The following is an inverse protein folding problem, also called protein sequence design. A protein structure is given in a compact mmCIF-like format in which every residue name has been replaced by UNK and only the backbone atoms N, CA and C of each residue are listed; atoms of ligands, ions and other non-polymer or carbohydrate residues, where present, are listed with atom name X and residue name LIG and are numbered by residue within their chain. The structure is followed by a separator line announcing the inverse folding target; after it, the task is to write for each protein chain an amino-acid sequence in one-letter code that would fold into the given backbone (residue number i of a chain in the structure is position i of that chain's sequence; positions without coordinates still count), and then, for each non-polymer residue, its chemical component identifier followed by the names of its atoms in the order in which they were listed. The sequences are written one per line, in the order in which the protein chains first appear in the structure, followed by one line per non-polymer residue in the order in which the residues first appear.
data_IF_714966821458
#
_entry.id   IF_714966821458
#
_cell.length_a   1.000
_cell.length_b   1.000
_cell.length_c   1.000
_cell.angle_alpha   90.00
_cell.angle_beta   90.00
_cell.angle_gamma   90.00
#
_symmetry.space_group_name_H-M   'P 1'
#
loop_
_entity.id
_entity.type
_entity.pdbx_description
1 polymer ?
#
# COMPACT_ATOMS: atom_id res chain seq x y z
N UNK A 1 42.09 6.57 72.20
CA UNK A 1 40.98 7.40 72.58
C UNK A 1 41.00 8.87 72.39
N UNK A 2 40.56 9.59 71.40
CA UNK A 2 40.14 11.21 71.34
C UNK A 2 39.23 11.34 70.16
N UNK A 3 38.01 11.49 70.12
CA UNK A 3 37.47 12.48 69.28
C UNK A 3 37.79 13.61 69.24
N UNK A 4 37.80 14.68 68.59
CA UNK A 4 37.76 16.36 68.65
C UNK A 4 36.90 16.80 67.19
N UNK A 5 35.87 16.85 66.94
CA UNK A 5 35.56 18.02 66.16
C UNK A 5 36.25 19.10 65.66
N UNK A 6 36.98 19.49 64.47
CA UNK A 6 37.06 20.93 64.00
C UNK A 6 36.02 21.01 63.13
N UNK A 7 35.32 22.24 63.59
CA UNK A 7 34.19 23.20 62.71
C UNK A 7 34.43 24.41 61.65
N UNK A 8 34.43 24.44 60.76
CA UNK A 8 34.32 25.58 60.06
C UNK A 8 35.17 25.86 59.08
N UNK A 9 35.46 26.35 57.81
CA UNK A 9 35.11 27.65 57.09
C UNK A 9 34.86 27.79 55.75
N UNK A 10 34.06 28.30 55.05
CA UNK A 10 34.04 28.75 53.71
C UNK A 10 34.70 29.11 52.93
N UNK A 11 34.89 28.78 51.79
CA UNK A 11 35.33 29.34 50.72
C UNK A 11 34.22 29.13 49.31
N UNK A 12 33.58 29.95 49.23
CA UNK A 12 33.14 30.62 47.87
C UNK A 12 34.30 29.86 46.95
N UNK A 13 33.98 29.13 45.43
CA UNK A 13 34.74 28.70 44.66
C UNK A 13 33.90 29.19 42.98
N UNK A 14 34.14 30.31 43.11
CA UNK A 14 34.15 31.11 41.56
C UNK A 14 35.17 30.37 41.26
N UNK A 15 35.42 29.89 40.32
CA UNK A 15 35.64 29.32 38.68
C UNK A 15 35.08 28.46 37.48
N UNK A 16 35.05 29.71 36.31
CA UNK A 16 34.60 29.31 34.81
C UNK A 16 34.30 28.07 34.56
N UNK A 17 33.81 27.94 33.45
CA UNK A 17 33.84 26.93 32.30
C UNK A 17 34.67 27.62 31.36
N UNK A 18 35.80 26.71 31.91
CA UNK A 18 37.21 27.16 30.23
C UNK A 18 36.20 27.08 28.73
N UNK A 19 35.94 28.23 28.32
CA UNK A 19 35.49 27.92 26.56
C UNK A 19 36.97 28.23 26.33
N UNK A 20 37.51 26.80 25.20
CA UNK A 20 38.26 26.47 24.67
C UNK A 20 39.01 25.47 23.82
N UNK A 21 38.31 24.49 22.62
CA UNK A 21 38.79 24.59 22.12
C UNK A 21 38.20 24.21 20.69
N UNK A 22 38.89 24.48 19.51
CA UNK A 22 38.17 24.16 18.17
C UNK A 22 38.84 23.14 17.56
N UNK A 23 38.29 22.77 16.26
CA UNK A 23 38.42 21.18 15.65
C UNK A 23 37.75 20.11 15.77
N UNK A 24 36.70 20.59 15.73
CA UNK A 24 36.64 18.63 14.32
C UNK A 24 35.25 19.44 13.62
N UNK A 25 35.75 19.19 12.32
CA UNK A 25 35.32 19.16 11.15
C UNK A 25 33.83 18.92 11.20
N UNK A 26 33.24 19.93 10.82
CA UNK A 26 31.67 19.31 10.43
C UNK A 26 31.99 18.72 8.77
N UNK A 27 31.57 17.36 8.62
CA UNK A 27 31.87 16.83 7.04
C UNK A 27 30.53 17.68 6.59
N UNK A 28 30.96 18.85 5.56
CA UNK A 28 29.82 19.16 4.27
C UNK A 28 29.64 17.81 4.02
N UNK A 29 28.40 17.35 4.48
CA UNK A 29 27.23 16.38 3.95
C UNK A 29 26.38 17.08 2.84
N UNK A 30 27.00 17.39 2.04
CA UNK A 30 25.87 17.91 0.48
C UNK A 30 24.71 17.12 1.29
N UNK A 31 23.59 17.93 1.36
CA UNK A 31 21.53 17.50 1.08
C UNK A 31 22.04 16.65 -0.04
N UNK A 32 21.99 15.42 -0.55
CA UNK A 32 22.11 14.52 -1.56
C UNK A 32 21.03 15.19 -2.22
N UNK A 33 21.21 15.81 -3.50
CA UNK A 33 20.09 15.70 -4.06
C UNK A 33 19.12 14.85 -4.85
N UNK A 34 18.02 14.89 -4.48
CA UNK A 34 16.66 13.71 -4.61
C UNK A 34 16.80 14.53 -6.29
N UNK A 35 17.48 14.16 -7.29
CA UNK A 35 16.70 14.40 -8.57
C UNK A 35 15.71 14.26 -8.86
N UNK A 36 15.14 15.51 -9.13
CA UNK A 36 13.67 15.52 -9.91
C UNK A 36 14.17 15.53 -11.65
N UNK A 37 14.22 14.09 -11.92
CA UNK A 37 14.26 13.42 -13.19
C UNK A 37 13.25 12.25 -13.76
N UNK A 38 11.73 12.99 -13.77
CA UNK A 38 11.42 12.67 -14.89
C UNK A 38 10.89 10.88 -14.65
N UNK A 39 11.08 9.78 -14.06
CA UNK A 39 10.79 8.74 -14.21
C UNK A 39 9.29 8.02 -13.52
N UNK A 40 8.39 9.11 -13.21
CA UNK A 40 7.33 8.89 -12.42
C UNK A 40 5.95 8.64 -12.62
N UNK A 41 5.76 8.11 -13.94
CA UNK A 41 4.71 7.97 -14.88
C UNK A 41 4.12 6.21 -14.32
N UNK A 42 4.71 5.81 -13.69
CA UNK A 42 4.64 4.29 -12.85
C UNK A 42 5.22 4.05 -11.85
N UNK A 43 4.97 4.92 -10.37
CA UNK A 43 5.99 3.86 -9.29
C UNK A 43 5.31 2.40 -9.27
N UNK A 44 6.37 1.82 -8.81
CA UNK A 44 6.03 0.28 -8.51
C UNK A 44 5.44 0.33 -7.27
N UNK A 45 4.12 -0.41 -7.15
CA UNK A 45 3.13 -0.68 -6.16
C UNK A 45 3.59 -1.27 -5.14
N UNK A 46 4.35 -0.18 -4.27
CA UNK A 46 5.44 -1.11 -2.70
C UNK A 46 4.69 -1.03 -2.31
N UNK A 47 4.59 -2.59 -2.39
CA UNK A 47 4.22 -3.49 -1.03
C UNK A 47 2.52 -3.23 -0.66
N UNK A 48 1.53 -3.41 -1.63
CA UNK A 48 0.15 -3.39 -1.02
C UNK A 48 0.06 -4.44 0.20
N UNK A 49 -1.20 -4.00 1.28
CA UNK A 49 -0.94 -4.74 2.33
C UNK A 49 -1.98 -6.04 2.24
N UNK A 50 -2.15 -6.94 3.09
CA UNK A 50 -2.62 -8.12 3.07
C UNK A 50 -4.51 -7.33 2.94
N UNK A 51 -5.47 -8.18 2.63
CA UNK A 51 -6.72 -7.00 2.58
C UNK A 51 -6.86 -5.82 1.82
N UNK A 52 -5.97 -5.38 1.53
CA UNK A 52 -5.95 -3.45 0.59
C UNK A 52 -6.31 -3.88 -0.89
N UNK A 53 -6.95 -2.98 -1.48
CA UNK A 53 -7.25 -3.31 -2.98
C UNK A 53 -6.82 -1.72 -3.43
N UNK A 54 -5.88 -1.75 -4.08
CA UNK A 54 -5.18 0.14 -4.81
C UNK A 54 -5.67 -0.32 -5.95
N UNK A 55 -6.28 0.51 -6.60
CA UNK A 55 -6.95 0.90 -7.47
C UNK A 55 -6.21 2.34 -8.35
N UNK A 56 -5.76 2.12 -9.87
CA UNK A 56 -5.37 3.16 -10.65
C UNK A 56 -6.53 3.86 -11.57
N UNK A 57 -6.82 4.96 -11.08
CA UNK A 57 -7.66 5.70 -11.83
C UNK A 57 -7.77 7.23 -12.67
N UNK A 58 -8.61 7.06 -13.83
CA UNK A 58 -8.00 8.12 -14.46
C UNK A 58 -9.16 9.80 -13.56
N UNK A 59 -8.81 10.84 -13.68
CA UNK A 59 -10.14 11.99 -14.08
C UNK A 59 -9.61 12.10 -12.46
N UNK A 60 -8.90 12.15 -11.65
CA UNK A 60 -9.09 12.36 -10.10
C UNK A 60 -8.19 13.43 -9.98
N UNK A 61 -9.00 14.87 -10.19
CA UNK A 61 -7.70 16.10 -10.34
C UNK A 61 -8.29 17.45 -9.38
N UNK A 62 -9.14 17.00 -8.40
CA UNK A 62 -10.09 17.35 -7.23
C UNK A 62 -10.43 17.25 -6.27
N UNK A 63 -10.30 18.08 -5.06
CA UNK A 63 -10.86 17.12 -4.01
C UNK A 63 -11.81 17.17 -3.11
N UNK A 64 -12.54 17.96 -3.64
CA UNK A 64 -14.12 17.81 -3.86
C UNK A 64 -14.59 16.44 -4.39
N UNK A 65 -14.05 16.53 -5.86
CA UNK A 65 -14.87 15.17 -6.61
C UNK A 65 -14.07 13.70 -5.66
N UNK A 66 -12.67 13.48 -5.59
CA UNK A 66 -12.74 12.64 -4.53
C UNK A 66 -13.23 12.02 -3.97
N UNK A 67 -13.97 13.43 -2.53
CA UNK A 67 -14.48 13.02 -1.72
C UNK A 67 -15.80 12.53 -1.82
N UNK A 68 -16.38 12.71 -3.00
CA UNK A 68 -17.87 11.77 -3.94
C UNK A 68 -17.51 10.19 -3.70
N UNK A 69 -16.22 10.05 -4.47
CA UNK A 69 -16.00 9.24 -5.06
C UNK A 69 -15.49 8.21 -3.07
N UNK A 70 -15.22 8.83 -2.32
CA UNK A 70 -14.59 8.25 -1.38
C UNK A 70 -15.94 7.91 -0.70
N UNK A 71 -16.91 8.66 -0.71
CA UNK A 71 -18.47 8.02 0.17
C UNK A 71 -19.09 6.99 -0.87
N UNK A 72 -18.91 6.83 -2.01
CA UNK A 72 -19.66 6.13 -2.99
C UNK A 72 -19.04 4.83 -2.67
N UNK A 73 -17.57 4.46 -2.67
CA UNK A 73 -16.93 3.18 -2.81
C UNK A 73 -17.28 2.92 -0.84
N UNK A 74 -16.57 3.80 -0.01
CA UNK A 74 -17.12 3.52 1.49
C UNK A 74 -18.59 2.31 2.06
N UNK A 75 -19.64 3.17 1.32
CA UNK A 75 -20.92 2.22 1.36
C UNK A 75 -20.71 0.69 1.10
N UNK A 76 -19.50 0.00 0.65
CA UNK A 76 -19.43 -1.16 -0.32
C UNK A 76 -19.44 -1.81 0.79
N UNK A 77 -20.20 -3.35 1.18
CA UNK A 77 -20.36 -3.96 2.07
C UNK A 77 -18.87 -4.98 2.57
N UNK A 78 -18.17 -5.23 1.05
CA UNK A 78 -17.07 -5.61 1.48
C UNK A 78 -15.92 -4.30 1.89
N UNK A 79 -16.21 -3.52 2.51
CA UNK A 79 -15.20 -2.34 2.94
C UNK A 79 -15.09 -2.33 4.55
N UNK A 80 -14.00 -2.11 5.25
CA UNK A 80 -13.21 -2.12 6.34
C UNK A 80 -13.69 -0.73 6.99
N UNK A 81 -14.56 0.06 7.13
CA UNK A 81 -14.68 1.18 7.87
C UNK A 81 -13.79 1.95 8.77
N UNK A 82 -13.18 0.87 9.52
CA UNK A 82 -12.17 0.82 10.86
C UNK A 82 -11.20 1.58 10.06
N UNK A 83 -10.32 1.55 8.70
CA UNK A 83 -9.59 1.97 8.64
C UNK A 83 -9.73 3.04 7.28
N UNK A 84 -8.39 4.17 6.95
CA UNK A 84 -8.74 5.52 6.61
C UNK A 84 -10.13 6.44 6.85
N UNK A 85 -10.70 6.16 8.12
CA UNK A 85 -12.26 6.76 8.35
C UNK A 85 -13.05 6.48 8.05
N UNK A 86 -12.86 5.69 6.55
CA UNK A 86 -14.59 5.24 6.33
C UNK A 86 -14.60 3.99 5.13
N UNK A 87 -12.75 2.98 5.03
CA UNK A 87 -12.26 2.31 4.69
C UNK A 87 -12.10 2.89 2.85
N UNK A 88 -11.74 3.77 3.01
CA UNK A 88 -11.47 4.39 1.51
C UNK A 88 -10.57 5.50 1.79
N UNK A 89 -9.17 5.62 0.62
CA UNK A 89 -8.29 7.01 0.86
C UNK A 89 -8.08 6.86 -1.17
N UNK A 90 -7.79 7.69 -1.05
CA UNK A 90 -8.30 8.53 -2.47
C UNK A 90 -6.99 9.48 -2.76
N UNK A 91 -5.52 9.30 -3.42
CA UNK A 91 -4.48 10.18 -3.63
C UNK A 91 -5.02 10.51 -5.36
N UNK A 92 -4.79 11.92 -5.00
CA UNK A 92 -5.05 12.64 -6.08
C UNK A 92 -3.78 12.49 -7.02
N UNK A 93 -2.51 12.85 -6.45
CA UNK A 93 -1.45 13.11 -6.79
C UNK A 93 -0.71 11.96 -7.45
N UNK A 94 -0.90 10.93 -7.14
CA UNK A 94 -0.70 9.49 -7.66
C UNK A 94 -1.93 8.82 -9.08
N UNK A 95 -3.20 9.80 -8.51
CA UNK A 95 -4.47 9.51 -9.06
C UNK A 95 -5.20 7.84 -8.68
N UNK A 96 -4.79 7.73 -7.72
CA UNK A 96 -4.97 6.38 -6.91
C UNK A 96 -6.30 6.48 -5.89
N UNK A 97 -6.70 4.64 -6.04
CA UNK A 97 -7.36 4.41 -4.93
C UNK A 97 -7.43 3.40 -4.14
N UNK A 98 -7.10 3.43 -2.54
CA UNK A 98 -6.65 2.40 -1.81
C UNK A 98 -7.98 1.78 -0.76
N UNK A 99 -8.43 0.52 -1.15
CA UNK A 99 -9.87 0.19 -0.18
C UNK A 99 -9.42 -0.48 0.63
N UNK A 100 -9.32 -0.75 1.69
CA UNK A 100 -9.46 -1.75 3.22
C UNK A 100 -10.61 -2.63 3.04
N UNK A 101 -10.26 -3.67 2.59
CA UNK A 101 -11.56 -4.85 2.74
C UNK A 101 -11.70 -5.90 3.86
N UNK A 102 -12.44 -6.08 3.71
CA UNK A 102 -12.87 -6.78 5.07
C UNK A 102 -12.20 -8.12 4.70
N UNK A 103 -11.74 -9.11 5.70
CA UNK A 103 -10.91 -10.06 5.92
C UNK A 103 -12.03 -11.11 5.41
N UNK A 104 -11.50 -12.26 4.29
CA UNK A 104 -13.11 -13.10 4.49
C UNK A 104 -13.80 -12.87 3.61
N UNK A 105 -13.95 -12.30 2.79
CA UNK A 105 -14.96 -11.85 2.02
C UNK A 105 -14.40 -11.18 0.44
N UNK A 106 -15.53 -11.72 -0.30
CA UNK A 106 -14.90 -11.66 -1.80
C UNK A 106 -14.80 -10.40 -2.87
N UNK A 107 -14.02 -10.54 -3.13
CA UNK A 107 -13.95 -8.61 -4.02
C UNK A 107 -15.06 -8.80 -5.18
N UNK A 108 -15.54 -8.03 -4.83
CA UNK A 108 -16.84 -7.50 -6.32
C UNK A 108 -16.12 -6.65 -7.02
N UNK A 109 -15.06 -7.09 -8.02
CA UNK A 109 -14.74 -5.99 -8.90
C UNK A 109 -15.07 -5.61 -9.72
N UNK A 110 -16.65 -5.86 -9.74
CA UNK A 110 -17.61 -5.56 -10.83
C UNK A 110 -18.15 -4.46 -10.19
N UNK A 111 -19.14 -4.37 -8.65
CA UNK A 111 -19.70 -3.36 -8.52
C UNK A 111 -18.52 -2.10 -7.91
N UNK A 112 -16.98 -2.53 -7.73
CA UNK A 112 -16.36 -1.38 -7.26
C UNK A 112 -15.78 -1.03 -8.55
N UNK A 113 -16.11 -1.59 -10.57
CA UNK A 113 -15.69 -1.01 -11.21
C UNK A 113 -16.82 0.05 -11.31
N UNK A 114 -18.14 -0.15 -11.57
CA UNK A 114 -19.59 0.51 -11.62
C UNK A 114 -19.83 1.70 -10.56
N UNK A 115 -19.31 1.43 -9.39
CA UNK A 115 -19.23 2.67 -8.40
C UNK A 115 -17.98 3.36 -8.91
N UNK A 116 -16.98 3.46 -9.67
CA UNK A 116 -16.44 4.24 -9.88
C UNK A 116 -16.40 4.78 -11.43
N UNK A 117 -17.12 4.68 -12.15
CA UNK A 117 -17.65 4.79 -13.17
C UNK A 117 -18.78 5.57 -13.17
N UNK A 118 -19.69 5.74 -12.27
CA UNK A 118 -20.78 6.47 -11.91
C UNK A 118 -20.32 7.56 -11.34
N UNK A 119 -19.46 7.59 -10.52
CA UNK A 119 -18.83 8.75 -9.33
C UNK A 119 -18.05 9.68 -10.69
N UNK A 120 -18.10 9.20 -11.81
CA UNK A 120 -17.68 9.77 -13.08
C UNK A 120 -15.82 9.62 -13.50
N UNK A 121 -15.28 8.87 -13.06
CA UNK A 121 -13.84 8.44 -13.11
C UNK A 121 -13.79 7.05 -14.38
N UNK A 122 -12.52 6.64 -14.81
CA UNK A 122 -12.41 5.48 -15.46
C UNK A 122 -11.17 4.73 -14.38
N UNK A 123 -11.51 3.71 -13.64
CA UNK A 123 -10.62 3.26 -13.71
C UNK A 123 -9.40 1.91 -14.48
N UNK A 124 -8.33 1.67 -14.50
CA UNK A 124 -7.77 1.34 -15.02
C UNK A 124 -6.71 -0.11 -15.00
N UNK A 125 -6.90 -0.69 -13.33
CA UNK A 125 -6.42 -1.45 -13.13
C UNK A 125 -6.42 -1.65 -11.28
N UNK A 126 -6.55 -2.93 -11.14
CA UNK A 126 -7.08 -3.44 -9.40
C UNK A 126 -5.55 -4.30 -9.10
N UNK A 127 -5.02 -3.59 -8.13
CA UNK A 127 -3.80 -4.63 -7.39
C UNK A 127 -4.04 -4.81 -6.35
N UNK A 128 -3.75 -5.56 -6.14
CA UNK A 128 -4.09 -6.33 -4.80
C UNK A 128 -2.97 -7.85 -4.62
N UNK A 129 -3.06 -7.98 -2.92
CA UNK A 129 -2.08 -8.96 -2.79
C UNK A 129 -3.00 -10.40 -2.90
N UNK A 130 -2.71 -11.52 -3.79
CA UNK A 130 -3.34 -12.28 -4.10
C UNK A 130 -2.75 -14.00 -3.67
N UNK A 131 -3.40 -13.77 -1.90
CA UNK A 131 -2.59 -15.11 -1.28
C UNK A 131 -3.37 -16.62 -1.17
N UNK A 132 -2.82 -17.77 -1.49
CA UNK A 132 -4.06 -18.99 -1.68
C UNK A 132 -3.14 -20.30 -2.37
N UNK A 133 -3.79 -20.83 -2.56
CA UNK A 133 -3.05 -22.49 -3.26
C UNK A 133 -3.24 -22.42 -4.94
N UNK A 134 -1.98 -21.78 -5.41
CA UNK A 134 -2.19 -22.83 -6.69
C UNK A 134 -1.97 -24.00 -7.23
N UNK A 135 -2.78 -24.33 -8.04
CA UNK A 135 -2.88 -25.73 -8.47
C UNK A 135 -2.46 -25.49 -10.55
N UNK A 136 -1.89 -26.49 -11.15
CA UNK A 136 -2.30 -26.23 -12.63
C UNK A 136 -3.40 -27.22 -12.46
N UNK A 137 -4.15 -26.64 -14.04
CA UNK A 137 -5.66 -27.00 -14.40
C UNK A 137 -5.62 -26.43 -15.92
N UNK A 138 -5.17 -27.66 -16.92
CA UNK A 138 -5.55 -26.92 -18.23
C UNK A 138 -4.38 -26.37 -18.55
N UNK A 139 -2.82 -26.64 -18.13
CA UNK A 139 -2.00 -25.68 -18.62
C UNK A 139 -2.03 -24.21 -18.15
N UNK A 140 -2.53 -23.93 -17.31
CA UNK A 140 -3.02 -23.12 -17.11
C UNK A 140 -2.74 -22.79 -14.88
N UNK A 141 -2.09 -22.15 -14.45
CA UNK A 141 -1.90 -22.00 -13.09
C UNK A 141 -3.41 -21.53 -12.34
N UNK A 142 -4.06 -21.92 -11.39
CA UNK A 142 -5.00 -21.50 -10.87
C UNK A 142 -5.05 -21.33 -9.35
N UNK A 143 -4.91 -20.00 -8.75
CA UNK A 143 -4.77 -19.73 -7.68
C UNK A 143 -6.48 -19.84 -7.40
N UNK A 144 -6.50 -20.77 -6.03
CA UNK A 144 -7.56 -20.34 -4.63
C UNK A 144 -7.65 -19.52 -4.11
N UNK A 145 -8.17 -18.23 -3.57
CA UNK A 145 -8.04 -17.34 -2.87
C UNK A 145 -8.65 -17.87 -1.27
N UNK A 146 -7.94 -17.13 -0.05
CA UNK A 146 -8.48 -17.57 0.60
C UNK A 146 -10.12 -17.77 0.93
N UNK A 147 -10.66 -17.33 -0.17
CA UNK A 147 -11.77 -17.11 -0.09
C UNK A 147 -12.45 -18.87 -1.23
N UNK A 148 -12.65 -19.50 -0.68
CA UNK A 148 -12.79 -20.84 -1.59
C UNK A 148 -13.34 -20.66 -2.93
N UNK A 149 -14.53 -19.46 -2.80
CA UNK A 149 -15.45 -19.30 -4.05
C UNK A 149 -14.85 -18.25 -4.86
N UNK A 150 -13.90 -17.77 -4.66
CA UNK A 150 -13.09 -16.80 -5.63
C UNK A 150 -11.59 -17.76 -6.41
N UNK A 151 -11.55 -18.00 -7.56
CA UNK A 151 -10.23 -18.15 -7.95
C UNK A 151 -9.97 -17.30 -9.33
N UNK A 152 -8.62 -17.67 -9.15
CA UNK A 152 -7.95 -16.38 -10.59
C UNK A 152 -7.19 -17.38 -10.88
N UNK A 153 -6.79 -16.95 -12.44
CA UNK A 153 -5.94 -17.28 -13.46
C UNK A 153 -5.27 -16.41 -13.65
N UNK A 154 -3.99 -17.18 -13.52
CA UNK A 154 -2.40 -16.52 -14.04
C UNK A 154 -2.17 -16.62 -15.61
N UNK A 155 -2.60 -15.47 -16.29
CA UNK A 155 -2.72 -15.23 -17.34
C UNK A 155 -0.75 -15.00 -17.89
N UNK A 156 0.26 -14.20 -17.29
CA UNK A 156 1.82 -14.20 -17.43
C UNK A 156 2.46 -15.32 -17.29
N UNK A 157 2.65 -15.72 -18.00
CA UNK A 157 3.82 -17.49 -18.07
C UNK A 157 5.22 -17.13 -17.32
N UNK A 158 5.94 -16.09 -17.12
CA UNK A 158 6.90 -15.59 -16.69
C UNK A 158 6.70 -16.01 -15.48
N UNK A 159 5.88 -15.85 -14.94
CA UNK A 159 6.06 -15.68 -13.41
C UNK A 159 6.26 -17.69 -12.78
N UNK A 160 7.12 -17.35 -11.81
CA UNK A 160 7.56 -18.67 -11.05
C UNK A 160 7.16 -19.23 -9.99
N UNK A 161 5.41 -19.45 -10.96
CA UNK A 161 4.56 -20.06 -10.20
C UNK A 161 4.54 -21.46 -9.75
N UNK A 162 4.90 -21.84 -8.13
CA UNK A 162 5.05 -23.68 -8.05
C UNK A 162 3.61 -23.66 -7.37
N UNK A 163 3.63 -25.04 -7.40
CA UNK A 163 2.10 -25.89 -6.77
C UNK A 163 2.16 -25.46 -4.98
N UNK A 164 0.91 -25.96 -4.96
CA UNK A 164 0.98 -25.19 -3.04
C UNK A 164 0.73 -23.67 -3.02
N UNK A 165 1.65 -23.25 -1.90
CA UNK A 165 0.95 -22.09 -1.41
C UNK A 165 1.84 -20.87 -2.10
N UNK A 166 0.82 -19.83 -2.74
CA UNK A 166 1.21 -18.89 -3.40
C UNK A 166 0.65 -17.49 -3.10
N UNK A 167 1.87 -16.59 -3.01
CA UNK A 167 1.63 -15.08 -2.35
C UNK A 167 2.41 -14.32 -2.87
N UNK A 168 1.44 -13.36 -3.74
CA UNK A 168 2.15 -12.63 -4.18
C UNK A 168 1.31 -10.59 -4.87
N UNK A 169 1.80 -9.97 -5.19
CA UNK A 169 0.84 -9.17 -5.60
C UNK A 169 0.71 -9.28 -7.03
N UNK A 170 -1.03 -8.87 -7.28
CA UNK A 170 -1.24 -9.38 -8.70
C UNK A 170 -2.11 -7.85 -9.00
N UNK A 171 -2.20 -7.99 -10.21
CA UNK A 171 -3.54 -6.90 -11.15
C UNK A 171 -4.02 -7.72 -12.03
N UNK A 172 -5.11 -6.67 -12.09
CA UNK A 172 -6.53 -7.22 -13.01
C UNK A 172 -6.75 -5.77 -13.72
N UNK A 173 -6.58 -6.11 -15.54
CA UNK A 173 -6.81 -4.84 -16.00
C UNK A 173 -8.95 -4.67 -15.87
N UNK A 174 -8.39 -3.07 -15.98
CA UNK A 174 -10.20 -2.91 -15.71
C UNK A 174 -11.23 -3.49 -16.47
N UNK A 175 -10.90 -3.64 -17.77
CA UNK A 175 -11.75 -4.24 -19.22
C UNK A 175 -12.01 -5.98 -18.48
N UNK A 176 -11.00 -6.37 -17.87
CA UNK A 176 -11.03 -8.02 -17.27
C UNK A 176 -12.50 -7.71 -15.87
N UNK A 177 -12.29 -7.01 -15.09
CA UNK A 177 -12.75 -6.81 -13.54
C UNK A 177 -14.47 -6.85 -14.29
N UNK A 178 -14.94 -6.05 -15.58
CA UNK A 178 -16.07 -5.89 -15.89
C UNK A 178 -16.62 -7.52 -15.98
N UNK A 179 -15.84 -8.43 -16.47
CA UNK A 179 -16.68 -9.74 -17.35
C UNK A 179 -15.91 -10.55 -16.01
N UNK A 180 -15.79 -10.33 -14.54
CA UNK A 180 -15.89 -11.48 -13.58
C UNK A 180 -17.35 -11.58 -12.62
N UNK A 181 -18.34 -10.86 -13.68
CA UNK A 181 -19.73 -11.60 -12.83
C UNK A 181 -19.99 -12.95 -13.35
N UNK A 182 -19.54 -13.92 -12.22
CA UNK A 182 -20.36 -15.14 -12.23
C UNK A 182 -19.02 -16.47 -13.52
N UNK A 183 -18.71 -17.54 -12.64
CA UNK A 183 -18.21 -18.87 -12.83
C UNK A 183 -16.84 -18.79 -13.98
N UNK A 184 -16.53 -17.58 -13.66
CA UNK A 184 -14.79 -17.90 -14.35
C UNK A 184 -14.00 -17.55 -13.94
N UNK A 185 -12.93 -18.37 -14.03
CA UNK A 185 -11.52 -17.80 -12.62
C UNK A 185 -11.26 -16.36 -13.84
N UNK A 186 -11.30 -15.17 -12.62
CA UNK A 186 -10.25 -14.10 -13.00
C UNK A 186 -9.17 -14.39 -13.54
N UNK A 187 -9.08 -13.53 -14.94
CA UNK A 187 -7.10 -13.75 -15.12
C UNK A 187 -6.74 -12.71 -14.06
N UNK A 188 -5.66 -12.78 -13.81
CA UNK A 188 -4.71 -12.17 -13.15
C UNK A 188 -3.07 -11.83 -14.02
N UNK A 189 -3.03 -10.75 -13.36
CA UNK A 189 -1.10 -10.87 -13.95
C UNK A 189 -0.41 -10.50 -12.95
N UNK A 190 0.98 -11.39 -12.83
CA UNK A 190 1.58 -11.23 -11.42
C UNK A 190 2.42 -9.64 -12.09
N UNK A 191 2.06 -9.44 -11.06
CA UNK A 191 2.97 -8.13 -10.81
C UNK A 191 4.62 -8.23 -10.68
N UNK A 192 5.21 -8.40 -11.77
CA UNK A 192 7.07 -8.80 -11.77
C UNK A 192 7.04 -8.12 -11.28
N UNK A 193 7.58 -7.76 -9.71
CA UNK A 193 9.17 -7.53 -8.82
C UNK A 193 10.09 -8.97 -8.99
N UNK A 194 11.47 -8.61 -9.62
CA UNK A 194 12.12 -9.69 -9.40
C UNK A 194 13.30 -8.88 -8.66
#
# INVERSE_FOLDING_TARGET
MKRLFVVAVVMMFVTTPSYANPDTAVPDGEPAEIGSSNEAAHAPVREIQANHLVIDVNGIVCSFCAYGLEKALGKLSSIDASLYGNGVLVEIESQRVSLALLAERAIDFADIFERIKDAGYDPVRFYFNLAGTAAQAGGKWVVTGTNPGQRFTISNSSASVQQGKFMSTVYVDASVAKVAVGSAPVEVVVDGHE
#
